data_IF_463361932188
#
_entry.id   IF_463361932188
#
_cell.length_a   1.000
_cell.length_b   1.000
_cell.length_c   1.000
_cell.angle_alpha   90.00
_cell.angle_beta   90.00
_cell.angle_gamma   90.00
#
_symmetry.space_group_name_H-M   'P 1'
#
loop_
_entity.id
_entity.type
_entity.pdbx_description
1 polymer ?
#
# COMPACT_ATOMS: atom_id res chain seq x y z
N UNK A 1 -11.56 -14.11 -15.01
CA UNK A 1 -12.44 -12.91 -14.28
C UNK A 1 -11.73 -13.03 -12.62
N UNK A 2 -11.46 -12.32 -11.65
CA UNK A 2 -11.24 -12.29 -10.13
C UNK A 2 -12.11 -11.40 -9.67
N UNK A 3 -12.54 -11.79 -8.44
CA UNK A 3 -13.28 -11.12 -7.47
C UNK A 3 -12.60 -10.83 -6.10
N UNK A 4 -12.61 -9.34 -5.86
CA UNK A 4 -12.52 -9.39 -4.42
C UNK A 4 -12.91 -9.13 -3.31
N UNK A 5 -14.15 -9.66 -2.03
CA UNK A 5 -14.72 -9.43 -1.64
C UNK A 5 -14.09 -8.83 -0.19
N UNK A 6 -15.08 -7.88 0.47
CA UNK A 6 -14.23 -7.10 1.19
C UNK A 6 -15.10 -6.81 2.45
N UNK A 7 -15.30 -7.50 3.77
CA UNK A 7 -16.41 -7.10 4.59
C UNK A 7 -16.20 -6.27 5.63
N UNK A 8 -16.65 -4.77 5.96
CA UNK A 8 -16.25 -3.98 7.08
C UNK A 8 -17.14 -4.29 8.32
N UNK A 9 -16.83 -4.94 9.19
CA UNK A 9 -17.18 -5.53 10.42
C UNK A 9 -17.67 -4.48 11.70
N UNK A 10 -17.37 -3.12 11.43
CA UNK A 10 -17.44 -1.98 12.26
C UNK A 10 -17.34 -0.83 10.86
N UNK A 11 -18.13 0.64 11.59
CA UNK A 11 -18.22 2.03 10.99
C UNK A 11 -16.65 1.91 11.05
N UNK A 12 -16.83 3.32 9.84
CA UNK A 12 -15.64 4.14 9.87
C UNK A 12 -14.63 4.45 10.74
N UNK A 13 -13.40 4.17 10.76
CA UNK A 13 -12.55 4.41 12.22
C UNK A 13 -12.76 6.15 11.85
N UNK A 14 -12.19 6.50 10.95
CA UNK A 14 -12.14 8.29 11.00
C UNK A 14 -13.19 8.86 9.56
N UNK A 15 -13.50 10.24 10.34
CA UNK A 15 -13.72 11.10 9.63
C UNK A 15 -13.06 11.71 8.48
N UNK A 16 -13.63 11.94 7.68
CA UNK A 16 -13.02 12.75 6.49
C UNK A 16 -11.76 13.89 6.57
N UNK A 17 -12.45 14.88 7.77
CA UNK A 17 -11.81 15.85 8.53
C UNK A 17 -10.48 15.27 8.94
N UNK A 18 -10.62 14.25 10.06
CA UNK A 18 -9.59 13.32 10.19
C UNK A 18 -8.74 12.70 9.38
N UNK A 19 -9.04 12.22 8.19
CA UNK A 19 -8.22 11.90 6.86
C UNK A 19 -7.51 13.21 6.61
N UNK A 20 -7.93 13.92 6.48
CA UNK A 20 -7.38 15.67 5.75
C UNK A 20 -6.54 15.64 6.72
N UNK A 21 -6.75 16.23 8.02
CA UNK A 21 -5.81 15.48 9.23
C UNK A 21 -4.36 15.22 8.75
N UNK A 22 -4.46 13.87 8.94
CA UNK A 22 -3.35 13.29 8.93
C UNK A 22 -2.82 13.32 7.58
N UNK A 23 -3.45 13.65 6.74
CA UNK A 23 -2.48 13.67 5.21
C UNK A 23 -1.95 15.11 5.28
N UNK A 24 -2.24 16.07 5.82
CA UNK A 24 -1.71 17.25 5.67
C UNK A 24 -0.68 17.45 7.01
N UNK A 25 -0.16 16.18 7.82
CA UNK A 25 0.86 15.13 8.68
C UNK A 25 1.99 14.69 7.85
N UNK A 26 1.73 14.29 6.37
CA UNK A 26 2.36 13.47 6.19
C UNK A 26 3.76 14.04 5.54
N UNK A 27 4.97 13.48 5.31
CA UNK A 27 6.00 13.87 4.88
C UNK A 27 6.23 13.54 3.60
N UNK A 28 5.36 12.61 2.99
CA UNK A 28 5.50 11.99 1.39
C UNK A 28 3.67 11.91 0.75
N UNK A 29 4.11 11.33 -0.24
CA UNK A 29 2.33 11.64 -0.44
C UNK A 29 2.18 10.06 -0.41
N UNK A 30 0.39 10.12 0.38
CA UNK A 30 -0.21 9.14 0.73
C UNK A 30 -1.14 8.49 -0.08
N UNK A 31 -1.20 8.99 -1.61
CA UNK A 31 -1.61 7.71 -2.28
C UNK A 31 -0.67 6.69 -3.09
N UNK A 32 -0.97 5.66 -1.97
CA UNK A 32 -0.39 4.13 -1.79
C UNK A 32 0.01 3.11 -3.06
N UNK A 33 -0.67 3.69 -4.46
CA UNK A 33 -0.42 3.04 -5.46
C UNK A 33 -0.85 3.63 -7.15
N UNK A 34 -0.73 3.02 -7.95
CA UNK A 34 -0.59 3.98 -9.57
C UNK A 34 -1.81 4.66 -9.89
N UNK A 35 -3.44 3.82 -9.51
CA UNK A 35 -4.96 3.89 -9.91
C UNK A 35 -5.55 3.65 -8.56
N UNK A 36 -6.38 4.64 -8.39
CA UNK A 36 -7.73 4.66 -7.73
C UNK A 36 -8.59 3.85 -8.54
N UNK A 37 -9.09 3.22 -7.58
CA UNK A 37 -10.42 1.66 -7.71
C UNK A 37 -11.84 2.30 -7.85
N UNK A 38 -11.51 2.49 -6.67
CA UNK A 38 -12.43 2.28 -6.08
C UNK A 38 -12.26 3.44 -4.41
N UNK A 39 -13.25 4.36 -4.21
CA UNK A 39 -13.02 4.98 -2.62
C UNK A 39 -14.77 4.97 -2.37
N UNK A 40 -14.79 4.37 -0.89
CA UNK A 40 -15.80 5.06 -0.29
C UNK A 40 -15.86 5.31 1.05
N UNK A 41 -16.40 5.50 2.20
CA UNK A 41 -16.02 6.00 3.75
C UNK A 41 -15.29 4.74 4.43
N UNK A 42 -15.41 3.83 4.19
CA UNK A 42 -14.55 2.71 4.45
C UNK A 42 -13.44 2.85 3.96
N UNK A 43 -13.15 2.55 3.32
CA UNK A 43 -11.83 2.34 2.45
C UNK A 43 -11.52 2.97 1.18
N UNK A 44 -10.42 3.09 0.79
CA UNK A 44 -9.80 3.33 -0.95
C UNK A 44 -8.77 1.57 -1.19
N UNK A 45 -9.04 1.61 -2.75
CA UNK A 45 -8.81 0.45 -3.03
C UNK A 45 -8.07 1.11 -4.37
N UNK A 46 -6.74 0.80 -4.56
CA UNK A 46 -5.33 1.15 -5.33
C UNK A 46 -5.24 -0.26 -6.17
N UNK A 47 -5.24 0.33 -7.47
CA UNK A 47 -4.17 -0.63 -8.01
C UNK A 47 -2.57 -0.06 -7.98
N UNK A 48 -1.75 -1.44 -7.97
CA UNK A 48 -0.43 -1.28 -7.91
C UNK A 48 0.28 -2.81 -8.88
N UNK A 49 0.04 -1.90 -10.17
CA UNK A 49 0.70 -2.99 -11.28
C UNK A 49 2.16 -2.32 -11.31
N UNK A 50 3.52 -3.30 -11.17
CA UNK A 50 4.65 -3.43 -11.34
C UNK A 50 5.22 -3.90 -12.00
N UNK A 51 5.50 -3.60 -13.28
CA UNK A 51 6.53 -4.59 -14.39
C UNK A 51 7.69 -4.74 -14.02
N UNK A 52 8.78 -5.71 -14.18
CA UNK A 52 9.41 -6.81 -13.66
C UNK A 52 10.38 -5.43 -13.20
N UNK A 53 11.36 -5.76 -12.02
CA UNK A 53 12.43 -4.75 -11.59
C UNK A 53 12.23 -3.35 -11.26
N UNK A 54 10.69 -3.00 -11.97
CA UNK A 54 10.00 -1.38 -11.88
C UNK A 54 10.15 -1.06 -10.54
N UNK A 55 10.47 0.33 -10.23
CA UNK A 55 9.88 1.10 -9.16
C UNK A 55 8.52 1.51 -8.71
N UNK A 56 8.03 1.82 -7.31
CA UNK A 56 6.87 2.97 -7.39
C UNK A 56 7.69 4.08 -6.58
N UNK A 57 7.54 5.01 -6.23
CA UNK A 57 7.96 5.96 -5.53
C UNK A 57 7.68 5.71 -3.99
N UNK A 58 8.20 6.82 -3.06
CA UNK A 58 8.27 6.42 -1.82
C UNK A 58 6.45 7.35 -1.54
N UNK A 59 5.71 6.22 -0.92
CA UNK A 59 4.36 6.69 -0.23
C UNK A 59 4.25 6.45 1.23
N UNK A 60 3.92 7.13 2.11
CA UNK A 60 3.51 7.29 3.41
C UNK A 60 2.14 6.43 3.73
N UNK A 61 2.04 5.63 4.69
CA UNK A 61 1.01 4.93 5.11
C UNK A 61 0.36 5.73 6.36
N UNK A 62 -1.01 6.39 5.83
CA UNK A 62 -1.71 6.73 7.40
C UNK A 62 -2.54 5.93 7.96
N UNK A 63 -3.17 5.59 7.45
CA UNK A 63 -4.27 4.59 7.63
C UNK A 63 -3.69 3.05 7.88
N UNK A 64 -4.27 2.30 8.33
CA UNK A 64 -4.26 0.70 7.96
C UNK A 64 -4.96 0.26 7.26
N UNK A 65 -3.86 -1.01 6.19
CA UNK A 65 -4.14 -1.48 4.72
C UNK A 65 -4.31 -2.80 4.92
N UNK A 66 -4.68 -3.06 3.53
CA UNK A 66 -4.60 -4.72 3.47
C UNK A 66 -3.94 -4.85 1.72
N UNK A 67 -2.84 -5.64 1.70
CA UNK A 67 -2.35 -5.86 0.35
C UNK A 67 -3.16 -7.42 -0.31
N UNK A 68 -3.94 -7.38 -1.50
CA UNK A 68 -4.20 -8.56 -2.46
C UNK A 68 -3.17 -8.73 -3.18
N UNK A 69 -2.20 -9.66 -3.10
CA UNK A 69 -1.38 -10.01 -4.83
C UNK A 69 -1.99 -11.14 -5.17
N UNK A 70 -2.42 -10.38 -6.70
CA UNK A 70 -3.07 -11.11 -7.78
C UNK A 70 -2.31 -11.53 -8.40
N UNK A 71 -0.95 -11.91 -8.21
CA UNK A 71 0.28 -12.68 -8.68
C UNK A 71 0.72 -13.00 -7.91
N UNK A 72 1.99 -13.98 -7.69
CA UNK A 72 3.61 -14.32 -6.98
C UNK A 72 3.89 -13.54 -7.33
N UNK A 73 4.91 -12.99 -6.40
CA UNK A 73 5.47 -11.28 -6.70
C UNK A 73 6.44 -11.88 -5.73
N UNK A 74 7.59 -10.40 -6.04
CA UNK A 74 8.64 -10.68 -4.95
C UNK A 74 8.45 -8.72 -4.89
N UNK A 75 8.76 -8.14 -3.63
CA UNK A 75 8.64 -7.03 -3.55
C UNK A 75 9.69 -6.95 -2.53
N UNK A 76 10.32 -5.18 -2.59
CA UNK A 76 11.35 -5.00 -1.90
C UNK A 76 10.98 -3.58 -1.72
N UNK A 77 10.99 -3.60 -0.34
CA UNK A 77 11.26 -2.26 0.35
C UNK A 77 12.53 -0.81 0.08
N UNK A 78 12.31 0.33 -0.56
CA UNK A 78 13.33 1.10 -0.41
C UNK A 78 13.32 1.98 0.35
N UNK A 79 14.18 2.28 1.36
CA UNK A 79 14.32 3.43 2.40
C UNK A 79 13.49 5.00 1.38
N UNK A 80 13.63 6.06 2.30
CA UNK A 80 12.87 7.24 1.56
C UNK A 80 13.80 8.26 1.26
N UNK A 81 15.15 7.62 1.50
CA UNK A 81 16.92 8.46 0.73
C UNK A 81 16.74 7.81 -0.02
N UNK A 82 16.13 6.64 -0.47
CA UNK A 82 16.36 5.75 -1.95
C UNK A 82 17.30 4.47 -1.55
N UNK A 83 17.95 4.61 -0.41
CA UNK A 83 18.41 3.22 -0.27
C UNK A 83 17.60 2.00 -0.30
N UNK A 84 18.05 0.82 -1.02
CA UNK A 84 17.46 -0.55 -1.08
C UNK A 84 17.74 -1.26 -0.08
N UNK A 85 16.79 -2.19 0.51
CA UNK A 85 16.98 -2.95 1.38
C UNK A 85 16.17 -2.92 2.56
N UNK A 86 15.37 -2.04 2.50
CA UNK A 86 14.68 -2.16 3.73
C UNK A 86 13.56 -3.00 3.90
N UNK A 87 13.37 -3.98 3.20
CA UNK A 87 13.03 -5.66 3.32
C UNK A 87 12.63 -6.20 2.10
N UNK A 88 12.73 -7.46 1.77
CA UNK A 88 12.76 -8.58 0.59
C UNK A 88 11.80 -9.30 0.94
N UNK A 89 10.58 -9.41 0.18
CA UNK A 89 9.25 -10.26 0.73
C UNK A 89 8.59 -11.12 -0.30
N UNK A 90 8.67 -12.76 -0.47
CA UNK A 90 7.74 -12.81 -1.62
C UNK A 90 6.08 -13.23 -1.27
N UNK A 91 5.45 -13.28 -2.07
CA UNK A 91 3.72 -13.17 -2.02
C UNK A 91 3.32 -14.08 -2.66
N UNK A 92 2.44 -14.87 -2.25
CA UNK A 92 1.86 -15.98 -3.39
C UNK A 92 1.02 -15.67 -4.14
N UNK A 93 0.24 -16.51 -4.63
CA UNK A 93 -0.87 -15.55 -5.81
C UNK A 93 -1.76 -15.48 -4.65
N UNK A 94 -3.12 -14.83 -5.22
CA UNK A 94 -4.35 -14.53 -3.98
C UNK A 94 -3.82 -14.62 -2.43
N UNK A 95 -2.26 -14.23 -2.35
CA UNK A 95 -2.22 -13.58 -0.65
C UNK A 95 -2.16 -12.38 0.05
N UNK A 96 -3.12 -12.62 1.20
CA UNK A 96 -3.64 -11.35 1.55
C UNK A 96 -2.73 -11.06 2.81
N UNK A 97 -2.35 -10.17 3.08
CA UNK A 97 -1.40 -9.40 4.17
C UNK A 97 -2.60 -8.18 4.66
N UNK A 98 -2.58 -8.21 6.21
CA UNK A 98 -2.53 -6.97 6.74
C UNK A 98 -2.35 -6.42 7.34
N UNK A 99 -2.25 -4.85 7.68
CA UNK A 99 -1.03 -3.76 7.95
C UNK A 99 -1.74 -3.01 8.87
N UNK A 100 -1.54 -3.24 10.19
CA UNK A 100 -2.17 -2.15 10.92
C UNK A 100 -1.48 -0.71 10.99
N UNK A 101 -1.67 0.28 10.99
CA UNK A 101 -1.14 1.59 10.97
C UNK A 101 -1.40 2.24 12.65
N UNK A 102 0.18 2.60 13.02
CA UNK A 102 -0.24 3.10 14.45
C UNK A 102 -0.86 4.26 14.18
N UNK A 103 -2.03 5.03 15.41
CA UNK A 103 -2.58 5.97 15.24
C UNK A 103 -1.98 7.17 15.10
N UNK A 104 -0.42 7.89 15.31
CA UNK A 104 0.02 8.89 14.31
C UNK A 104 1.08 8.40 13.57
N UNK A 105 0.90 7.27 12.87
CA UNK A 105 1.65 7.00 11.35
C UNK A 105 2.02 8.34 10.21
N UNK A 106 0.54 9.35 10.80
CA UNK A 106 0.95 10.34 9.70
C UNK A 106 2.33 11.26 9.96
N UNK A 107 2.48 11.08 10.86
CA UNK A 107 3.69 11.96 12.08
C UNK A 107 5.21 10.79 11.95
N UNK A 108 5.24 9.66 11.52
CA UNK A 108 6.26 8.34 11.97
C UNK A 108 6.51 8.38 9.95
N UNK A 109 8.22 8.82 9.70
CA UNK A 109 8.84 8.66 8.86
C UNK A 109 9.39 6.91 8.68
N UNK A 110 9.09 6.10 9.42
CA UNK A 110 9.15 4.70 9.79
C UNK A 110 7.67 4.17 8.40
N UNK A 111 6.73 4.55 8.55
CA UNK A 111 5.74 4.61 7.43
C UNK A 111 5.47 5.19 6.14
N UNK A 112 7.10 5.47 5.90
CA UNK A 112 7.20 6.03 4.67
C UNK A 112 8.15 4.90 3.70
N UNK A 113 7.71 4.06 2.49
CA UNK A 113 8.84 3.51 1.67
C UNK A 113 8.33 3.39 0.10
N UNK A 114 9.35 3.44 -0.51
CA UNK A 114 9.67 2.96 -2.28
C UNK A 114 9.03 0.99 -2.23
N UNK A 115 8.41 0.93 -3.40
CA UNK A 115 8.18 -0.54 -3.52
C UNK A 115 8.90 -0.60 -4.89
N UNK A 116 9.79 -2.05 -5.11
CA UNK A 116 10.54 -2.07 -6.18
C UNK A 116 9.64 -3.89 -6.54
N UNK A 117 9.73 -3.81 -7.43
CA UNK A 117 9.23 -5.48 -7.94
C UNK A 117 10.32 -6.18 -7.86
N UNK A 118 11.08 -7.12 -7.28
CA UNK A 118 12.05 -7.95 -7.15
C UNK A 118 11.94 -9.26 -8.03
N UNK A 119 10.99 -9.72 -9.34
CA UNK A 119 10.93 -10.63 -9.65
C UNK A 119 11.64 -10.10 -11.57
N UNK A 120 11.98 -11.06 -12.21
CA UNK A 120 12.92 -10.77 -13.15
C UNK A 120 11.91 -10.43 -14.77
N UNK A 121 11.18 -11.42 -14.67
CA UNK A 121 9.91 -11.70 -15.50
C UNK A 121 8.37 -11.68 -15.45
N UNK A 122 8.23 -11.47 -14.34
CA UNK A 122 6.89 -11.24 -14.01
C UNK A 122 6.49 -9.79 -13.52
N UNK A 123 5.38 -9.11 -14.12
CA UNK A 123 4.80 -8.10 -12.97
C UNK A 123 3.76 -8.58 -11.85
N UNK A 124 4.44 -7.65 -11.40
CA UNK A 124 3.44 -7.76 -9.51
C UNK A 124 2.21 -6.70 -9.83
N UNK A 125 1.14 -7.81 -9.37
CA UNK A 125 -0.29 -7.15 -9.65
C UNK A 125 -0.90 -7.05 -7.69
N UNK A 126 -0.99 -6.31 -6.99
CA UNK A 126 -1.32 -6.06 -5.61
C UNK A 126 -2.28 -5.32 -5.58
N UNK A 127 -3.64 -5.13 -5.05
CA UNK A 127 -4.56 -4.15 -5.24
C UNK A 127 -4.44 -3.91 -3.54
N UNK A 128 -3.88 -2.60 -3.06
CA UNK A 128 -4.06 -2.00 -1.58
C UNK A 128 -5.35 -1.29 -1.53
N UNK A 129 -5.78 -2.23 -0.35
CA UNK A 129 -7.46 -1.62 0.19
C UNK A 129 -7.00 -0.96 1.55
#
# INVERSE_FOLDING_TARGET
FRQIVVEFLRPPTHSDEQIRSMKAKANFPTDIGRRLRFENAFCRAWDLNLPPQQQHDVRQHILSYMLVFTTASRMRGIHPDGAPGLFDHTYEDNQVVWKPAPEDAAGMPAQAYGMQNGSADRAMGCLLV
#
